data_IF_062018961935
#
_entry.id   IF_062018961935
#
_cell.length_a   1.000
_cell.length_b   1.000
_cell.length_c   1.000
_cell.angle_alpha   90.00
_cell.angle_beta   90.00
_cell.angle_gamma   90.00
#
_symmetry.space_group_name_H-M   'P 1'
#
loop_
_entity.id
_entity.type
_entity.pdbx_description
1 polymer ?
#
# COMPACT_ATOMS: atom_id res chain seq x y z
N UNK A 1 20.29 -18.73 18.21
CA UNK A 1 20.17 -17.96 17.98
C UNK A 1 18.23 -17.73 17.33
N UNK A 2 17.50 -17.05 17.81
CA UNK A 2 16.30 -16.98 17.86
C UNK A 2 15.89 -16.68 16.20
N UNK A 3 14.84 -17.10 15.78
CA UNK A 3 14.79 -17.46 14.53
C UNK A 3 13.90 -15.54 14.39
N UNK A 4 14.67 -14.61 12.87
CA UNK A 4 14.02 -13.43 12.97
C UNK A 4 12.89 -13.74 11.81
N UNK A 5 11.66 -13.20 12.15
CA UNK A 5 10.55 -13.20 11.78
C UNK A 5 10.12 -12.44 11.56
N UNK A 6 9.99 -11.92 9.98
CA UNK A 6 9.43 -10.91 9.26
C UNK A 6 8.11 -10.46 9.65
N UNK A 7 7.49 -9.90 8.69
CA UNK A 7 5.97 -9.03 8.77
C UNK A 7 5.10 -9.84 7.81
N UNK A 8 5.68 -10.99 7.17
CA UNK A 8 4.77 -11.87 6.04
C UNK A 8 4.62 -12.79 6.59
N UNK A 9 5.88 -13.32 7.73
CA UNK A 9 5.62 -14.90 8.60
C UNK A 9 4.73 -14.46 9.76
N UNK A 10 4.67 -13.37 10.18
CA UNK A 10 3.43 -12.87 11.37
C UNK A 10 1.88 -13.48 10.29
N UNK A 11 1.95 -12.49 9.43
CA UNK A 11 0.68 -12.60 8.62
C UNK A 11 0.34 -13.85 8.21
N UNK A 12 1.13 -14.73 7.57
CA UNK A 12 1.22 -16.22 7.10
C UNK A 12 0.39 -16.72 8.55
N UNK A 13 1.02 -17.05 9.80
CA UNK A 13 0.83 -17.52 10.63
C UNK A 13 -0.50 -17.37 11.70
N UNK A 14 -1.02 -15.85 11.50
CA UNK A 14 -2.47 -15.20 11.80
C UNK A 14 -3.40 -15.77 10.98
N UNK A 15 -2.99 -15.84 9.67
CA UNK A 15 -3.81 -16.14 8.83
C UNK A 15 -4.47 -17.91 8.62
N UNK A 16 -3.33 -18.40 9.02
CA UNK A 16 -3.73 -20.24 8.84
C UNK A 16 -4.13 -20.05 10.25
N UNK A 17 -3.92 -19.19 11.42
CA UNK A 17 -4.47 -19.59 12.58
C UNK A 17 -6.61 -18.93 12.68
N UNK A 18 -6.94 -17.65 12.09
CA UNK A 18 -7.56 -17.08 12.32
C UNK A 18 -8.67 -16.59 10.87
N UNK A 19 -8.05 -17.53 10.15
CA UNK A 19 -8.72 -17.55 8.56
C UNK A 19 -10.03 -17.01 8.28
N UNK A 20 -11.41 -17.09 8.68
CA UNK A 20 -12.52 -16.80 8.90
C UNK A 20 -12.77 -15.34 9.79
N UNK A 21 -12.15 -15.09 10.38
CA UNK A 21 -12.43 -14.43 11.64
C UNK A 21 -12.04 -12.85 10.79
N UNK A 22 -12.71 -11.95 11.23
CA UNK A 22 -12.90 -10.33 10.71
C UNK A 22 -11.41 -10.01 11.48
N UNK A 23 -10.59 -9.29 10.02
CA UNK A 23 -9.25 -8.76 10.11
C UNK A 23 -9.38 -6.70 10.13
N UNK A 24 -9.81 -6.90 9.35
CA UNK A 24 -10.31 -5.21 8.34
C UNK A 24 -11.63 -4.84 8.75
N UNK A 25 -11.74 -3.24 8.89
CA UNK A 25 -13.45 -3.18 8.63
C UNK A 25 -13.56 -1.82 7.81
N UNK A 26 -13.99 -1.62 6.65
CA UNK A 26 -14.32 -0.30 6.25
C UNK A 26 -15.48 0.08 6.26
N UNK A 27 -15.85 1.26 6.10
CA UNK A 27 -17.22 1.71 6.47
C UNK A 27 -17.42 1.81 4.69
N UNK A 28 -18.82 1.29 4.13
CA UNK A 28 -19.34 1.40 3.20
C UNK A 28 -20.51 2.78 3.04
N UNK A 29 -19.79 3.81 2.75
CA UNK A 29 -20.06 4.76 2.46
C UNK A 29 -21.47 4.92 1.48
N UNK A 30 -22.00 4.25 0.75
CA UNK A 30 -23.10 4.02 -0.07
C UNK A 30 -24.21 3.63 1.30
N UNK A 31 -24.01 2.62 1.63
CA UNK A 31 -24.88 1.84 2.93
C UNK A 31 -25.00 2.14 4.42
N UNK A 32 -24.09 3.21 4.91
CA UNK A 32 -23.12 3.61 5.80
C UNK A 32 -22.81 2.09 6.70
N UNK A 33 -22.84 1.08 6.27
CA UNK A 33 -22.72 -0.01 7.61
C UNK A 33 -21.20 -0.29 7.48
N UNK A 34 -20.77 -0.97 8.57
CA UNK A 34 -19.36 -1.45 8.19
C UNK A 34 -19.42 -2.77 7.85
N UNK A 35 -18.19 -3.16 6.51
CA UNK A 35 -17.89 -4.37 6.00
C UNK A 35 -16.62 -5.15 6.38
N UNK A 36 -16.20 -6.09 7.34
CA UNK A 36 -15.56 -6.88 7.31
C UNK A 36 -14.93 -7.33 6.11
N UNK A 37 -13.31 -7.36 6.26
CA UNK A 37 -12.45 -8.18 5.58
C UNK A 37 -11.89 -8.91 6.08
N UNK A 38 -11.97 -10.61 6.07
CA UNK A 38 -11.24 -11.65 6.93
C UNK A 38 -9.55 -11.56 6.49
N UNK A 39 -9.20 -12.23 7.81
CA UNK A 39 -7.67 -12.52 7.61
C UNK A 39 -7.57 -13.22 6.36
N UNK A 40 -8.23 -14.46 5.69
CA UNK A 40 -7.91 -15.07 4.60
C UNK A 40 -8.17 -14.14 3.07
N UNK A 41 -9.01 -13.08 3.36
CA UNK A 41 -8.81 -12.77 2.33
C UNK A 41 -8.12 -11.05 2.02
N UNK A 42 -7.90 -10.57 3.31
CA UNK A 42 -6.79 -9.84 3.32
C UNK A 42 -5.45 -9.82 2.63
N UNK A 43 -5.27 -11.56 2.73
CA UNK A 43 -3.76 -12.27 2.25
C UNK A 43 -4.22 -12.66 0.72
N UNK A 44 -5.19 -12.73 0.50
CA UNK A 44 -5.53 -13.18 -0.99
C UNK A 44 -5.54 -11.89 -1.74
N UNK A 45 -5.98 -10.76 -0.96
CA UNK A 45 -6.02 -9.13 -1.80
C UNK A 45 -4.77 -8.97 -1.79
N UNK A 46 -3.36 -8.88 -1.05
CA UNK A 46 -2.61 -9.04 -0.70
C UNK A 46 -1.34 -9.68 -1.39
N UNK A 47 -1.78 -10.59 -1.93
CA UNK A 47 -0.96 -11.42 -2.90
C UNK A 47 -1.39 -11.20 -3.89
N UNK A 48 -2.56 -10.48 -4.62
CA UNK A 48 -2.85 -10.53 -6.19
C UNK A 48 -2.46 -8.83 -6.10
N UNK A 49 -2.15 -8.17 -5.38
CA UNK A 49 -1.44 -7.26 -5.42
C UNK A 49 0.12 -6.99 -5.88
N UNK A 50 0.42 -7.94 -5.11
CA UNK A 50 2.00 -7.91 -5.44
C UNK A 50 2.34 -8.93 -6.99
N UNK A 51 1.66 -9.62 -6.82
CA UNK A 51 1.45 -9.96 -8.41
C UNK A 51 1.54 -9.32 -9.24
N UNK A 52 0.54 -8.42 -9.30
CA UNK A 52 0.44 -7.02 -10.11
C UNK A 52 1.30 -6.30 -10.22
N UNK A 53 2.38 -5.73 -8.91
CA UNK A 53 3.12 -5.27 -8.71
C UNK A 53 4.50 -5.96 -9.44
N UNK A 54 4.68 -6.80 -9.23
CA UNK A 54 5.64 -8.09 -10.18
C UNK A 54 5.74 -7.82 -11.77
N UNK A 55 4.35 -7.70 -12.01
CA UNK A 55 4.00 -7.53 -13.77
C UNK A 55 4.50 -6.51 -14.15
N UNK A 56 4.06 -5.20 -13.13
CA UNK A 56 4.41 -3.93 -13.54
C UNK A 56 5.54 -4.25 -13.72
N UNK A 57 6.88 -4.52 -13.25
CA UNK A 57 8.15 -4.95 -12.99
C UNK A 57 8.54 -4.02 -12.30
N UNK A 58 8.26 -3.84 -10.66
CA UNK A 58 8.48 -3.97 -9.39
C UNK A 58 10.03 -4.37 -9.46
N UNK A 59 11.04 -4.43 -8.82
CA UNK A 59 11.92 -4.88 -8.54
C UNK A 59 12.02 -5.12 -6.88
N UNK A 60 12.58 -6.50 -6.29
CA UNK A 60 13.08 -6.24 -5.44
C UNK A 60 13.59 -5.33 -4.42
N UNK A 61 13.56 -4.91 -3.40
CA UNK A 61 14.21 -3.34 -2.92
C UNK A 61 13.69 -1.98 -3.22
N UNK A 62 13.25 -2.06 -4.29
CA UNK A 62 12.32 -1.07 -5.58
C UNK A 62 11.69 0.02 -3.97
N UNK A 63 11.48 1.30 -3.87
CA UNK A 63 10.63 1.89 -2.88
C UNK A 63 9.28 2.26 -3.98
N UNK A 64 7.99 1.84 -3.00
CA UNK A 64 6.55 2.48 -3.54
C UNK A 64 6.46 3.56 -2.66
N UNK A 65 6.19 4.91 -2.43
CA UNK A 65 5.43 5.84 -2.03
C UNK A 65 4.06 5.08 -2.23
N UNK A 66 3.78 5.09 -1.12
CA UNK A 66 2.10 5.40 -0.27
C UNK A 66 1.24 6.27 -0.09
N UNK A 67 -0.06 6.68 -0.64
CA UNK A 67 -0.39 8.10 -0.12
C UNK A 67 -1.74 7.51 -0.30
N UNK A 68 -2.56 7.24 0.89
CA UNK A 68 -3.87 7.09 1.28
C UNK A 68 -4.43 7.43 2.55
N UNK A 69 -5.68 7.45 2.90
CA UNK A 69 -6.64 7.58 3.98
C UNK A 69 -6.80 6.13 4.46
N UNK A 70 -7.14 6.27 5.83
CA UNK A 70 -6.87 5.03 6.77
C UNK A 70 -8.13 4.50 6.50
N UNK A 71 -8.17 2.86 5.62
CA UNK A 71 -9.01 2.21 4.98
C UNK A 71 -8.35 0.65 4.82
N UNK A 72 -9.12 -0.24 4.78
CA UNK A 72 -8.71 -1.71 4.47
C UNK A 72 -7.66 -1.76 3.21
N UNK A 73 -7.41 -1.52 2.63
CA UNK A 73 -6.84 -1.24 1.48
C UNK A 73 -5.38 -0.76 1.78
N UNK A 74 -5.73 0.14 2.41
CA UNK A 74 -4.34 0.46 3.14
C UNK A 74 -3.36 -0.16 3.34
N UNK A 75 -3.91 -1.20 4.39
CA UNK A 75 -3.31 -2.41 4.99
C UNK A 75 -2.99 -3.57 3.83
N UNK A 76 -3.89 -3.75 3.22
CA UNK A 76 -3.77 -4.45 1.97
C UNK A 76 -3.09 -4.12 1.06
N UNK A 77 -2.62 -3.22 0.72
CA UNK A 77 -1.54 -2.73 -0.27
C UNK A 77 -0.19 -2.46 0.40
N UNK A 78 -0.07 -1.75 2.04
CA UNK A 78 1.15 -2.46 2.78
C UNK A 78 1.98 -3.63 2.16
N UNK A 79 0.47 -4.51 2.48
CA UNK A 79 1.22 -6.16 2.77
C UNK A 79 1.56 -6.47 1.21
N UNK A 80 0.52 -5.90 0.35
CA UNK A 80 1.43 -6.59 -1.36
C UNK A 80 2.47 -5.70 -1.77
N UNK A 81 2.68 -4.52 -1.11
CA UNK A 81 4.05 -3.97 -1.35
C UNK A 81 5.08 -5.36 -0.91
N UNK A 82 5.19 -5.41 0.25
CA UNK A 82 5.88 -6.56 0.87
C UNK A 82 6.35 -7.78 0.03
N UNK A 83 4.82 -8.25 -0.02
CA UNK A 83 5.14 -9.65 -1.06
C UNK A 83 5.97 -9.39 -1.90
N UNK A 84 5.62 -8.36 -2.93
CA UNK A 84 6.58 -8.07 -4.00
C UNK A 84 8.44 -8.23 -3.69
N UNK A 85 8.57 -7.65 -2.22
CA UNK A 85 9.99 -7.83 -1.81
C UNK A 85 10.53 -6.10 -1.66
N UNK A 86 9.30 -5.24 -1.98
CA UNK A 86 9.72 -3.81 -2.28
C UNK A 86 9.38 -3.05 -0.92
N UNK A 87 9.67 -1.67 -1.22
CA UNK A 87 9.84 -1.13 0.19
C UNK A 87 8.46 -0.16 0.45
N UNK A 88 7.61 -0.14 1.09
CA UNK A 88 6.80 0.61 1.36
C UNK A 88 7.71 1.93 2.25
N UNK A 89 6.74 3.16 1.43
CA UNK A 89 7.37 4.14 1.79
C UNK A 89 5.96 5.25 2.10
N UNK A 90 5.39 4.74 3.26
CA UNK A 90 4.22 5.82 3.75
C UNK A 90 4.26 7.10 3.73
N UNK A 91 3.26 7.88 3.29
CA UNK A 91 2.69 9.20 3.49
C UNK A 91 1.93 10.17 3.84
N UNK A 92 1.91 10.95 4.65
CA UNK A 92 1.04 11.62 5.68
C UNK A 92 0.14 12.40 4.47
N UNK A 93 -1.22 11.77 4.36
CA UNK A 93 -2.23 12.76 3.68
C UNK A 93 -2.41 14.31 4.06
N UNK A 94 -2.15 14.83 5.51
CA UNK A 94 -1.52 15.81 6.12
C UNK A 94 -0.78 16.84 5.14
N UNK A 95 0.13 15.98 4.37
CA UNK A 95 0.85 16.97 3.34
C UNK A 95 0.15 17.40 2.48
N UNK A 96 0.02 18.55 2.44
CA UNK A 96 0.28 19.26 0.85
C UNK A 96 0.81 18.92 -0.40
N UNK A 97 0.24 20.04 -1.33
CA UNK A 97 0.75 19.44 -2.45
C UNK A 97 2.37 20.33 -2.57
N UNK A 98 3.11 20.49 -1.51
CA UNK A 98 3.89 21.54 -0.68
C UNK A 98 5.48 20.50 -1.54
N UNK A 99 6.25 21.30 -1.48
CA UNK A 99 7.81 21.00 -1.26
C UNK A 99 8.07 19.88 -0.20
N UNK A 100 7.11 19.23 0.88
CA UNK A 100 7.77 18.50 1.89
C UNK A 100 7.20 17.01 0.94
N UNK A 101 5.93 17.29 0.31
CA UNK A 101 5.67 15.47 -0.71
C UNK A 101 6.62 15.56 -1.69
N UNK A 102 6.79 16.50 -2.49
CA UNK A 102 8.20 16.19 -3.23
C UNK A 102 9.30 16.13 -3.09
N UNK A 103 9.34 16.49 -1.57
CA UNK A 103 10.69 16.01 -1.14
C UNK A 103 10.96 14.34 -0.61
N UNK A 104 9.71 14.24 -0.09
CA UNK A 104 9.35 12.74 0.16
C UNK A 104 9.90 11.73 -0.43
N UNK A 105 9.04 12.15 -1.80
CA UNK A 105 8.84 11.23 -2.90
C UNK A 105 10.41 10.82 -3.41
N UNK A 106 10.67 12.04 -3.74
CA UNK A 106 12.58 12.30 -3.99
C UNK A 106 13.50 11.67 -3.07
N UNK A 107 13.42 12.33 -1.63
CA UNK A 107 14.53 11.25 -1.09
C UNK A 107 14.49 9.98 -0.81
N UNK A 108 13.02 9.26 -0.88
CA UNK A 108 12.99 8.12 -0.91
C UNK A 108 13.14 7.23 -2.52
N UNK A 109 13.86 8.31 -3.28
CA UNK A 109 13.73 7.32 -4.64
C UNK A 109 12.89 6.57 -5.31
N UNK A 110 11.43 6.89 -5.04
CA UNK A 110 10.61 6.04 -5.34
C UNK A 110 10.25 6.08 -6.46
N UNK A 111 10.28 4.92 -7.48
CA UNK A 111 9.68 4.80 -8.68
C UNK A 111 8.45 4.79 -9.08
N UNK A 112 7.35 4.41 -8.26
CA UNK A 112 6.24 3.68 -8.06
C UNK A 112 5.37 4.72 -6.90
N UNK A 113 3.92 5.04 -7.55
CA UNK A 113 3.36 5.60 -5.75
C UNK A 113 1.86 4.73 -6.08
N UNK A 114 1.74 4.70 -4.94
CA UNK A 114 -0.02 3.87 -5.02
C UNK A 114 -0.16 4.92 -3.93
N UNK A 115 -1.98 5.32 -4.65
CA UNK A 115 -2.57 5.98 -3.75
C UNK A 115 -4.01 5.95 -4.48
N UNK A 116 -4.58 6.51 -3.56
CA UNK A 116 -6.64 6.97 -3.55
C UNK A 116 -7.15 7.65 -4.60
N UNK A 117 -7.87 7.69 -5.24
CA UNK A 117 -8.64 8.63 -5.92
C UNK A 117 -9.13 9.79 -5.12
N UNK A 118 -8.99 9.83 -4.02
CA UNK A 118 -9.37 11.25 -3.50
C UNK A 118 -7.28 11.77 -3.10
N UNK A 119 -6.61 11.41 -3.34
CA UNK A 119 -5.41 12.00 -3.01
C UNK A 119 -4.61 12.15 -4.57
N UNK A 120 -5.11 11.66 -5.78
CA UNK A 120 -5.10 11.77 -7.21
C UNK A 120 -4.34 12.88 -7.35
N UNK A 121 -5.23 14.28 -6.91
CA UNK A 121 -4.81 15.49 -7.59
C UNK A 121 -3.57 16.11 -6.83
N UNK A 122 -3.41 15.79 -5.46
CA UNK A 122 -1.89 16.19 -5.23
C UNK A 122 -0.65 15.22 -5.45
N UNK A 123 -1.02 14.17 -6.04
CA UNK A 123 0.14 13.40 -6.94
C UNK A 123 0.35 14.06 -7.92
N UNK A 124 -0.82 14.40 -9.31
CA UNK A 124 -1.01 14.91 -10.10
C UNK A 124 -0.33 16.12 -9.81
N UNK A 125 -0.06 17.27 -9.11
CA UNK A 125 1.10 18.07 -9.05
C UNK A 125 2.09 18.07 -8.54
N UNK A 126 2.63 17.51 -8.41
CA UNK A 126 4.04 16.72 -7.86
C UNK A 126 4.64 16.11 -9.04
N UNK A 127 4.06 15.55 -9.87
CA UNK A 127 4.76 14.57 -10.91
C UNK A 127 5.90 14.92 -11.41
N UNK A 128 5.69 16.58 -12.03
CA UNK A 128 6.74 16.99 -12.74
C UNK A 128 7.77 17.31 -12.56
N UNK A 129 7.97 17.38 -10.84
CA UNK A 129 8.99 17.64 -9.88
C UNK A 129 9.68 16.35 -9.72
N UNK A 130 9.27 15.20 -9.71
CA UNK A 130 9.28 13.61 -9.17
C UNK A 130 9.72 12.76 -10.65
N UNK A 131 10.79 13.33 -11.25
CA UNK A 131 11.04 12.51 -12.55
C UNK A 131 11.47 11.34 -12.35
N UNK A 132 11.92 10.59 -11.02
CA UNK A 132 11.81 9.04 -10.87
C UNK A 132 10.85 8.04 -11.13
N UNK A 133 9.69 8.72 -10.72
CA UNK A 133 8.11 8.24 -10.50
C UNK A 133 7.72 8.11 -12.18
N UNK A 134 8.18 6.84 -12.18
CA UNK A 134 7.45 5.85 -13.54
C UNK A 134 6.45 5.70 -13.77
N UNK A 135 5.49 5.21 -12.84
CA UNK A 135 3.84 5.00 -12.70
C UNK A 135 3.40 5.26 -11.58
N UNK A 136 1.96 5.71 -11.52
CA UNK A 136 1.26 5.64 -10.30
C UNK A 136 -0.17 4.81 -10.76
N UNK A 137 -0.42 4.36 -9.68
CA UNK A 137 -0.93 3.35 -9.10
C UNK A 137 -2.48 3.38 -8.06
N UNK A 138 -4.19 3.70 -9.09
CA UNK A 138 -4.67 4.33 -8.07
C UNK A 138 -5.46 2.61 -7.68
N UNK A 139 -5.68 2.29 -6.60
CA UNK A 139 -6.65 1.06 -5.93
C UNK A 139 -8.30 1.28 -6.09
N UNK A 140 -8.95 2.58 -5.99
CA UNK A 140 -10.13 2.71 -5.95
C UNK A 140 -11.06 1.84 -7.49
#
# INVERSE_FOLDING_TARGET
>A
MAERLTIIDFVEKYVAKYSQNPFLWEKNLDTNQWEPTTYEETLAKAKRIAAGLMALGVQKGEKISYLSEGRDMWVIGELGVLYAGAVNVPLSIKLGETNDLVFRVKHSDSKYIITSKFQLAKIRAILPECPLVEKVIIFD
#
